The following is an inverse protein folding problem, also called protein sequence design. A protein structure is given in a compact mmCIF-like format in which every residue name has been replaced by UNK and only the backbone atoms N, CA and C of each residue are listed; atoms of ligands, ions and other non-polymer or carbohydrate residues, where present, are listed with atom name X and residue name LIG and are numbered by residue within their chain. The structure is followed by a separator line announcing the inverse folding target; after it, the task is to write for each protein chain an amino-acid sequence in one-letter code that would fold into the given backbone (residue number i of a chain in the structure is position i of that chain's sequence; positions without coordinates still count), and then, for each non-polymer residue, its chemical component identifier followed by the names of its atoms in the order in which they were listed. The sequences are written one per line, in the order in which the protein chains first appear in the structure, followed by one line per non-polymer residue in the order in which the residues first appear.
data_IF_404983337132
#
_entry.id   IF_404983337132
#
_cell.length_a   1.000
_cell.length_b   1.000
_cell.length_c   1.000
_cell.angle_alpha   90.00
_cell.angle_beta   90.00
_cell.angle_gamma   90.00
#
_symmetry.space_group_name_H-M   'P 1'
#
loop_
_entity.id
_entity.type
_entity.pdbx_description
1 polymer ?
#
# COMPACT_ATOMS: atom_id res chain seq x y z
N UNK A 1 0.23 -17.03 18.96
CA UNK A 1 0.82 -17.06 17.76
C UNK A 1 1.96 -17.84 17.67
N UNK A 2 2.14 -18.81 16.57
CA UNK A 2 3.41 -19.17 16.16
C UNK A 2 4.73 -18.37 16.16
N UNK A 3 5.41 -18.76 16.64
CA UNK A 3 6.91 -18.05 16.28
C UNK A 3 7.29 -18.59 14.88
N UNK A 4 7.83 -17.86 13.92
CA UNK A 4 8.34 -17.79 12.47
C UNK A 4 9.29 -18.84 11.94
N UNK A 5 10.48 -18.10 13.53
CA UNK A 5 11.40 -19.31 13.25
C UNK A 5 11.67 -20.76 13.61
N UNK A 6 11.00 -21.01 14.93
CA UNK A 6 10.89 -21.82 15.40
C UNK A 6 9.69 -23.19 15.56
N UNK A 7 8.43 -22.28 14.75
CA UNK A 7 7.15 -22.83 15.01
C UNK A 7 6.51 -23.43 16.02
N UNK A 8 7.02 -22.75 17.62
CA UNK A 8 6.57 -23.10 18.73
C UNK A 8 5.25 -21.95 19.14
N UNK A 9 4.10 -22.31 20.24
CA UNK A 9 3.08 -21.50 19.79
C UNK A 9 3.23 -20.36 20.93
N UNK A 10 4.59 -20.76 22.04
CA UNK A 10 4.56 -19.85 22.74
C UNK A 10 5.07 -18.92 22.37
N UNK A 11 4.45 -17.52 22.42
CA UNK A 11 5.24 -16.36 22.20
C UNK A 11 4.40 -15.14 22.87
N UNK A 12 5.24 -14.50 23.61
CA UNK A 12 4.94 -13.72 24.55
C UNK A 12 4.89 -12.02 23.96
N UNK A 13 4.10 -11.44 24.14
CA UNK A 13 4.24 -10.02 24.12
C UNK A 13 5.01 -8.95 24.60
N UNK A 14 6.27 -8.35 24.30
CA UNK A 14 6.85 -7.64 25.42
C UNK A 14 6.77 -6.06 25.00
N UNK A 15 6.00 -5.61 24.13
CA UNK A 15 6.21 -4.25 23.52
C UNK A 15 4.17 -4.15 22.74
N UNK A 16 3.52 -2.97 22.94
CA UNK A 16 2.14 -2.94 21.81
C UNK A 16 1.94 -1.51 21.96
N UNK A 17 2.46 -1.09 20.84
CA UNK A 17 1.83 0.27 20.60
C UNK A 17 0.96 0.57 19.53
N UNK A 18 0.42 1.82 19.53
CA UNK A 18 -0.53 2.19 18.65
C UNK A 18 0.13 2.72 17.35
N UNK A 19 -0.19 2.62 16.27
CA UNK A 19 0.68 3.23 15.01
C UNK A 19 0.01 4.75 15.24
N UNK A 20 1.22 5.69 14.82
CA UNK A 20 0.44 6.89 14.67
C UNK A 20 -1.06 7.45 14.15
N UNK A 21 -0.92 6.75 13.00
CA UNK A 21 -2.21 7.17 12.46
C UNK A 21 -3.93 6.36 13.33
N UNK A 22 -3.20 5.47 14.04
CA UNK A 22 -4.52 5.03 15.34
C UNK A 22 -4.65 3.36 14.43
N UNK A 23 -4.36 3.36 12.90
CA UNK A 23 -5.48 2.52 12.62
C UNK A 23 -4.58 0.98 12.64
N UNK A 24 -3.64 0.18 13.41
CA UNK A 24 -2.83 -0.85 13.23
C UNK A 24 -2.20 -0.23 15.00
N UNK A 25 -2.64 -1.38 15.53
CA UNK A 25 -1.66 -2.13 16.97
C UNK A 25 -0.11 -2.86 16.50
N UNK A 26 1.37 -2.46 16.84
CA UNK A 26 2.01 -2.71 16.97
C UNK A 26 2.92 -3.75 17.67
N UNK A 27 2.96 -4.97 17.67
CA UNK A 27 3.13 -5.55 18.94
C UNK A 27 4.81 -6.27 18.61
N UNK A 28 5.61 -5.73 19.44
CA UNK A 28 6.50 -6.63 19.74
C UNK A 28 6.51 -7.95 20.61
N UNK A 29 6.93 -9.35 19.92
CA UNK A 29 7.25 -10.36 20.43
C UNK A 29 8.12 -10.83 20.59
N UNK A 30 8.33 -12.50 21.77
CA UNK A 30 9.39 -12.71 22.01
C UNK A 30 8.82 -14.59 22.03
N UNK A 31 9.84 -15.40 21.26
CA UNK A 31 9.38 -16.55 21.48
C UNK A 31 10.18 -16.93 22.68
N UNK A 32 9.35 -17.70 23.56
CA UNK A 32 10.08 -18.32 24.72
C UNK A 32 11.21 -19.36 24.45
N UNK A 33 11.07 -20.37 23.06
CA UNK A 33 12.26 -21.22 22.81
C UNK A 33 13.27 -20.37 22.63
N UNK A 34 12.97 -20.39 21.39
CA UNK A 34 14.40 -19.68 19.97
C UNK A 34 15.01 -18.23 20.92
N UNK A 35 13.97 -17.69 22.06
CA UNK A 35 14.23 -16.09 22.44
C UNK A 35 14.56 -14.90 21.05
N UNK A 36 14.33 -15.50 20.04
CA UNK A 36 13.77 -14.91 18.68
C UNK A 36 12.86 -13.47 18.98
N UNK A 37 13.09 -12.30 18.67
CA UNK A 37 11.84 -11.46 18.66
C UNK A 37 11.77 -10.96 17.35
N UNK A 38 10.26 -11.00 17.29
CA UNK A 38 9.89 -10.33 16.11
C UNK A 38 8.74 -9.47 16.24
N UNK A 39 8.02 -9.05 15.13
CA UNK A 39 6.93 -7.82 15.06
C UNK A 39 5.65 -7.83 14.33
N UNK A 40 4.84 -7.95 14.90
CA UNK A 40 3.23 -8.53 14.34
C UNK A 40 2.96 -7.14 14.31
N UNK A 41 1.72 -7.11 13.58
CA UNK A 41 0.85 -5.81 13.43
C UNK A 41 -1.05 -6.48 13.69
N UNK A 42 -1.67 -5.96 14.53
CA UNK A 42 -3.18 -6.21 14.51
C UNK A 42 -3.74 -5.15 13.64
N UNK A 43 -4.31 -5.18 12.84
CA UNK A 43 -5.15 -4.34 12.02
C UNK A 43 -6.89 -4.69 11.52
N UNK A 44 -8.00 -3.84 11.73
CA UNK A 44 -9.31 -4.21 11.33
C UNK A 44 -9.29 -5.23 10.04
N UNK A 45 -9.75 -5.98 10.33
CA UNK A 45 -10.24 -6.52 9.18
C UNK A 45 -11.60 -6.16 8.47
N UNK A 46 -11.53 -5.01 7.52
CA UNK A 46 -12.54 -4.99 6.60
C UNK A 46 -13.46 -5.77 5.46
N UNK A 47 -14.59 -5.81 5.10
CA UNK A 47 -15.17 -6.45 3.96
C UNK A 47 -14.32 -6.87 2.85
N UNK A 48 -14.56 -8.18 2.35
CA UNK A 48 -14.12 -8.52 1.19
C UNK A 48 -14.40 -8.09 0.24
N UNK A 49 -13.31 -7.38 -0.12
CA UNK A 49 -13.25 -6.24 -1.74
C UNK A 49 -12.99 -6.71 -2.79
N UNK A 50 -13.88 -6.90 -4.16
CA UNK A 50 -13.54 -7.70 -4.88
C UNK A 50 -13.21 -6.75 -5.61
N UNK A 51 -11.89 -7.22 -6.44
CA UNK A 51 -11.54 -6.29 -7.89
C UNK A 51 -11.59 -6.69 -9.08
N UNK A 52 -12.19 -6.20 -10.08
CA UNK A 52 -12.42 -6.31 -11.35
C UNK A 52 -11.16 -5.66 -12.03
N UNK A 53 -11.14 -6.28 -12.87
CA UNK A 53 -9.74 -5.96 -13.52
C UNK A 53 -10.03 -5.96 -15.12
N UNK A 54 -9.77 -5.35 -15.92
CA UNK A 54 -10.00 -4.58 -17.11
C UNK A 54 -10.45 -5.44 -18.25
N UNK A 55 -10.30 -7.02 -18.40
CA UNK A 55 -10.28 -8.26 -18.57
C UNK A 55 -11.44 -8.72 -18.12
N UNK A 56 -12.19 -8.30 -17.23
CA UNK A 56 -13.67 -8.57 -16.54
C UNK A 56 -13.40 -10.05 -15.54
N UNK A 57 -12.09 -10.50 -15.09
CA UNK A 57 -11.64 -10.94 -13.85
C UNK A 57 -11.95 -10.67 -12.35
N UNK A 58 -12.57 -11.49 -11.92
CA UNK A 58 -12.80 -11.25 -10.09
C UNK A 58 -11.51 -11.29 -9.27
N UNK A 59 -10.77 -11.04 -8.54
CA UNK A 59 -10.32 -11.36 -7.37
C UNK A 59 -10.28 -10.70 -6.44
N UNK A 60 -10.12 -11.23 -5.16
CA UNK A 60 -10.20 -10.48 -4.05
C UNK A 60 -9.01 -9.30 -3.71
N UNK A 61 -9.65 -8.73 -3.09
CA UNK A 61 -8.48 -7.59 -2.74
C UNK A 61 -7.37 -7.94 -1.99
N UNK A 62 -6.25 -7.32 -2.71
CA UNK A 62 -5.00 -8.27 -2.03
C UNK A 62 -3.94 -6.62 -1.34
N UNK A 63 -4.04 -6.41 -0.37
CA UNK A 63 -3.48 -5.14 0.34
C UNK A 63 -1.61 -5.46 0.25
N UNK A 64 -1.03 -6.50 0.42
CA UNK A 64 0.12 -6.46 0.33
C UNK A 64 0.66 -6.68 -1.58
N UNK A 65 -0.01 -6.52 -2.04
CA UNK A 65 0.22 -6.67 -4.31
C UNK A 65 0.37 -5.18 -3.87
N UNK A 66 -0.74 -4.23 -3.52
CA UNK A 66 -1.11 -3.13 -3.38
C UNK A 66 0.19 -2.18 -2.70
N UNK A 67 0.89 -2.68 -1.76
CA UNK A 67 1.85 -2.35 -0.56
C UNK A 67 3.39 -2.31 -1.43
N UNK A 68 3.51 -3.66 -2.37
CA UNK A 68 4.57 -3.95 -3.02
C UNK A 68 4.72 -3.09 -4.74
N UNK A 69 3.57 -2.80 -4.87
CA UNK A 69 3.08 -1.65 -6.15
C UNK A 69 3.90 -0.81 -5.88
N UNK A 70 3.57 -0.09 -4.43
CA UNK A 70 3.29 1.30 -4.46
C UNK A 70 5.19 1.45 -3.66
N UNK A 71 6.10 0.02 -3.08
CA UNK A 71 7.21 0.25 -2.86
C UNK A 71 8.11 0.14 -3.82
N UNK A 72 7.90 -0.67 -4.95
CA UNK A 72 8.61 -0.43 -7.10
C UNK A 72 8.39 0.47 -7.20
N UNK A 73 7.12 1.90 -6.94
CA UNK A 73 7.08 2.90 -7.34
C UNK A 73 8.22 3.77 -6.49
N UNK A 74 8.41 3.66 -5.49
CA UNK A 74 8.83 4.52 -3.97
C UNK A 74 10.54 4.56 -4.58
N UNK A 75 10.77 3.09 -4.88
CA UNK A 75 12.15 2.12 -4.60
C UNK A 75 13.38 3.63 -4.84
N UNK A 76 14.13 3.46 -3.47
CA UNK A 76 15.40 4.55 -3.28
C UNK A 76 14.78 5.99 -3.57
N UNK A 77 13.48 6.04 -3.26
CA UNK A 77 13.14 7.74 -2.19
C UNK A 77 13.84 7.51 -1.34
N UNK A 78 13.91 8.94 -0.38
CA UNK A 78 13.73 9.35 1.19
C UNK A 78 12.63 9.35 1.52
N UNK A 79 11.63 8.07 1.41
CA UNK A 79 10.05 7.97 1.81
C UNK A 79 10.35 6.69 2.83
N UNK A 80 9.72 6.84 4.28
CA UNK A 80 10.23 5.90 5.42
C UNK A 80 8.87 5.04 5.08
N UNK A 81 9.17 3.85 5.74
CA UNK A 81 7.99 2.79 5.82
C UNK A 81 6.75 2.93 7.10
N UNK A 82 6.75 3.69 7.42
CA UNK A 82 5.84 4.31 7.82
C UNK A 82 4.35 5.17 7.52
N UNK A 83 5.70 6.42 6.56
CA UNK A 83 5.04 7.33 5.70
C UNK A 83 4.55 5.97 4.78
N UNK A 84 4.94 5.10 3.94
CA UNK A 84 3.80 4.23 2.87
C UNK A 84 3.29 3.07 3.42
N UNK A 85 3.17 3.01 5.08
CA UNK A 85 2.17 1.98 5.58
C UNK A 85 1.04 3.36 5.67
N UNK A 86 1.07 4.46 6.35
CA UNK A 86 0.11 5.26 6.45
C UNK A 86 -0.61 5.16 4.69
N UNK A 87 0.17 5.40 3.90
CA UNK A 87 -0.32 5.86 2.16
C UNK A 87 -1.51 4.63 2.35
N UNK A 88 -0.92 3.79 2.09
CA UNK A 88 -1.38 2.53 1.57
C UNK A 88 -3.08 2.38 2.53
N UNK A 89 -2.37 2.62 3.97
CA UNK A 89 -3.96 2.74 4.60
C UNK A 89 -5.10 3.88 4.47
N UNK A 90 -4.57 5.12 3.89
CA UNK A 90 -5.24 5.45 3.59
C UNK A 90 -6.03 5.48 2.10
N UNK A 91 -5.81 5.12 0.90
CA UNK A 91 -5.84 4.09 -0.22
C UNK A 91 -7.28 3.46 0.08
N UNK A 92 -6.89 2.63 1.28
CA UNK A 92 -7.44 1.39 1.59
C UNK A 92 -9.34 2.03 2.19
N UNK A 93 -8.94 2.69 3.12
CA UNK A 93 -10.09 3.57 3.71
C UNK A 93 -11.03 4.16 2.42
N UNK A 94 -10.26 4.74 1.86
CA UNK A 94 -10.98 5.63 0.57
C UNK A 94 -11.37 4.14 -0.39
N UNK A 95 -11.11 3.31 -0.20
CA UNK A 95 -11.90 2.15 -1.22
C UNK A 95 -13.19 1.41 -0.44
N UNK A 96 -12.98 1.70 1.04
CA UNK A 96 -13.71 1.03 2.16
C UNK A 96 -15.12 2.29 1.75
N UNK A 97 -14.88 3.92 1.97
CA UNK A 97 -15.81 4.80 1.72
C UNK A 97 -16.52 4.55 0.80
N UNK A 98 -16.08 4.09 -0.63
CA UNK A 98 -17.02 3.74 -1.68
C UNK A 98 -18.07 2.97 -1.27
N UNK A 99 -18.35 2.49 -0.36
CA UNK A 99 -19.20 1.06 -0.15
C UNK A 99 -19.56 0.43 -0.94
N UNK A 100 -18.32 -0.07 -1.72
CA UNK A 100 -19.04 -1.14 -3.07
C UNK A 100 -18.27 -2.26 -2.75
N UNK A 101 -18.67 -3.26 -2.92
CA UNK A 101 -18.27 -4.74 -2.71
C UNK A 101 -17.25 -5.47 -3.86
N UNK A 102 -17.66 -4.37 -5.07
CA UNK A 102 -17.08 -4.84 -6.13
C UNK A 102 -16.14 -3.38 -7.01
N UNK A 103 -14.67 -3.21 -6.94
CA UNK A 103 -13.66 -2.10 -7.37
C UNK A 103 -13.29 -2.39 -8.31
N UNK A 104 -13.35 -1.18 -9.90
CA UNK A 104 -12.31 -1.71 -10.78
C UNK A 104 -11.29 -1.27 -10.69
N UNK A 105 -10.16 -2.05 -10.84
CA UNK A 105 -9.12 -2.31 -10.95
C UNK A 105 -8.09 -0.67 -11.41
N UNK A 106 -8.98 -0.34 -12.22
CA UNK A 106 -8.69 1.14 -12.47
C UNK A 106 -8.95 2.24 -11.44
N UNK A 107 -9.97 2.47 -10.56
CA UNK A 107 -10.07 3.07 -9.71
C UNK A 107 -9.14 2.57 -8.53
N UNK A 108 -8.89 1.83 -8.30
CA UNK A 108 -7.66 1.76 -7.03
C UNK A 108 -6.50 2.25 -7.63
N UNK A 109 -6.15 2.23 -8.87
CA UNK A 109 -4.98 2.71 -9.26
C UNK A 109 -5.02 4.44 -9.60
N UNK A 110 -5.90 4.84 -9.96
CA UNK A 110 -6.35 6.41 -9.31
C UNK A 110 -6.04 6.63 -8.19
N UNK A 111 -6.95 6.54 -7.18
CA UNK A 111 -6.11 6.89 -5.88
C UNK A 111 -4.72 6.33 -5.41
N UNK A 112 -4.19 5.44 -5.71
CA UNK A 112 -2.67 5.59 -5.57
C UNK A 112 -2.05 6.45 -6.64
N UNK A 113 -2.31 7.01 -7.91
CA UNK A 113 -1.62 7.85 -8.80
C UNK A 113 -2.40 9.21 -8.08
N UNK A 114 -2.99 9.61 -7.80
CA UNK A 114 -3.89 10.70 -6.69
C UNK A 114 -2.86 10.68 -5.19
N UNK A 115 -2.76 9.86 -4.55
CA UNK A 115 -2.09 10.03 -3.46
C UNK A 115 -0.56 10.07 -3.75
N UNK A 116 -0.02 9.14 -5.06
CA UNK A 116 1.63 9.45 -5.04
C UNK A 116 2.00 11.20 -5.78
N UNK A 117 1.10 11.76 -6.40
CA UNK A 117 1.37 13.15 -6.78
C UNK A 117 1.68 13.89 -5.71
N UNK A 118 0.50 14.26 -4.22
CA UNK A 118 0.75 14.92 -2.87
C UNK A 118 2.54 13.94 -2.24
N UNK A 119 2.55 12.84 -2.28
CA UNK A 119 3.56 12.15 -2.28
C UNK A 119 5.04 12.02 -2.37
N UNK A 120 5.13 11.85 -3.98
CA UNK A 120 6.96 11.65 -4.79
C UNK A 120 6.51 11.95 -5.82
N UNK A 121 6.88 12.82 -6.69
CA UNK A 121 6.27 13.11 -8.15
C UNK A 121 6.88 12.26 -8.96
N UNK A 122 8.20 11.32 -8.30
CA UNK A 122 9.04 10.39 -8.95
C UNK A 122 8.08 9.44 -9.14
N UNK A 123 8.30 8.85 -7.95
CA UNK A 123 7.18 7.49 -7.25
C UNK A 123 5.55 7.67 -8.39
N UNK A 124 5.19 8.88 -8.75
CA UNK A 124 4.21 9.27 -9.38
C UNK A 124 4.49 9.04 -10.93
N UNK A 125 5.46 9.43 -11.40
CA UNK A 125 5.54 9.34 -12.55
C UNK A 125 6.08 7.67 -12.54
N UNK A 126 6.55 6.79 -11.59
CA UNK A 126 6.98 5.63 -12.25
C UNK A 126 5.98 4.52 -11.93
N UNK A 127 4.74 5.02 -11.05
CA UNK A 127 3.54 4.42 -11.03
C UNK A 127 3.16 4.15 -11.99
N UNK A 128 2.91 5.56 -12.66
CA UNK A 128 2.28 5.99 -14.17
C UNK A 128 2.33 5.06 -15.19
N UNK A 129 3.93 5.12 -15.46
CA UNK A 129 4.55 4.54 -16.30
C UNK A 129 3.81 3.06 -16.75
N UNK A 130 3.73 2.29 -15.09
CA UNK A 130 3.43 0.83 -15.43
C UNK A 130 1.76 0.64 -15.47
N UNK A 131 1.36 1.66 -15.02
CA UNK A 131 -0.45 2.00 -14.82
C UNK A 131 -1.07 2.27 -16.02
N UNK A 132 -0.54 3.48 -16.78
CA UNK A 132 -1.31 4.00 -17.68
C UNK A 132 -0.60 3.45 -18.86
N UNK A 133 -1.60 3.34 -20.05
CA UNK A 133 -1.24 2.28 -21.24
C UNK A 133 0.14 3.15 -22.27
N UNK A 134 0.69 3.77 -22.45
CA UNK A 134 1.30 4.93 -23.41
C UNK A 134 1.74 3.92 -24.38
N UNK A 135 1.25 4.36 -25.43
CA UNK A 135 1.54 4.07 -26.79
C UNK A 135 2.75 4.50 -27.29
N UNK A 136 2.94 6.03 -27.09
CA UNK A 136 4.09 6.37 -27.96
C UNK A 136 4.91 6.90 -27.31
N UNK A 137 6.21 7.25 -26.89
CA UNK A 137 7.12 8.08 -26.42
C UNK A 137 6.45 9.85 -26.13
N UNK A 138 5.85 10.50 -26.90
CA UNK A 138 4.78 11.98 -27.18
C UNK A 138 3.86 11.55 -25.55
N UNK A 139 2.99 10.32 -25.66
CA UNK A 139 2.04 10.46 -24.34
C UNK A 139 2.75 10.52 -23.11
N UNK A 140 4.02 9.72 -23.15
CA UNK A 140 4.61 9.92 -21.88
C UNK A 140 5.04 11.48 -21.73
N UNK A 141 5.78 12.15 -22.42
CA UNK A 141 6.09 13.59 -22.68
C UNK A 141 5.19 14.38 -21.94
N UNK A 142 3.60 14.52 -22.49
CA UNK A 142 2.53 14.98 -22.90
C UNK A 142 2.21 15.02 -21.13
N UNK A 143 2.38 13.72 -20.66
CA UNK A 143 2.19 13.03 -19.41
C UNK A 143 2.86 13.76 -18.18
N UNK A 144 4.58 14.00 -18.55
CA UNK A 144 5.15 14.67 -17.62
C UNK A 144 5.52 16.26 -17.66
N UNK A 145 4.95 16.94 -19.13
CA UNK A 145 4.67 18.04 -19.07
C UNK A 145 3.55 18.79 -18.10
N UNK A 146 2.83 18.18 -18.23
CA UNK A 146 1.24 18.55 -17.18
C UNK A 146 1.49 18.09 -15.95
N UNK A 147 2.40 17.62 -15.46
CA UNK A 147 2.57 17.55 -13.62
C UNK A 147 3.73 18.89 -13.64
N UNK A 148 4.47 18.68 -14.25
CA UNK A 148 5.38 20.37 -13.81
C UNK A 148 4.74 21.73 -13.97
N UNK A 149 3.77 21.63 -15.28
CA UNK A 149 2.70 23.26 -14.77
C UNK A 149 2.02 23.04 -13.70
N UNK A 150 1.46 22.34 -13.32
CA UNK A 150 0.94 22.47 -11.79
C UNK A 150 1.78 22.75 -10.75
N UNK A 151 3.31 22.14 -10.37
CA UNK A 151 3.77 22.66 -10.03
C UNK A 151 4.38 24.19 -9.08
N UNK A 152 4.14 24.72 -10.52
CA UNK A 152 4.20 26.57 -10.80
C UNK A 152 3.08 27.41 -9.91
N UNK A 153 2.30 27.02 -9.41
CA UNK A 153 0.87 27.53 -8.80
C UNK A 153 1.17 27.21 -7.57
#
# INVERSE_FOLDING_TARGET
MLCPFCKEKDTSVIDSRSTEDGTAIRRRRLSSCCKQRFTTFERVQFRELTVVKKNGRKSSFDREKLTKSVLTALRKRPIDNDTIEKFVSKIYRNLEDLGQNEIMSSTIGKFVMDGLKGLDHVGYVRFASVYTDFKEAKDFEQFVDNINVKVKK
#
